data_IF_626472860639
#
_entry.id   IF_626472860639
#
_cell.length_a   1.000
_cell.length_b   1.000
_cell.length_c   1.000
_cell.angle_alpha   90.00
_cell.angle_beta   90.00
_cell.angle_gamma   90.00
#
_symmetry.space_group_name_H-M   'P 1'
#
loop_
_entity.id
_entity.type
_entity.pdbx_description
1 polymer ?
#
# COMPACT_ATOMS: atom_id res chain seq x y z
N UNK A 1 7.07 -13.80 -24.05
CA UNK A 1 6.67 -15.53 -23.34
C UNK A 1 5.48 -14.69 -22.53
N UNK A 2 4.46 -15.54 -22.73
CA UNK A 2 3.29 -15.87 -21.34
C UNK A 2 3.64 -16.53 -19.83
N UNK A 3 3.50 -15.35 -18.70
CA UNK A 3 4.15 -15.80 -18.01
C UNK A 3 2.55 -16.90 -17.80
N UNK A 4 3.17 -17.61 -16.59
CA UNK A 4 2.62 -18.64 -15.84
C UNK A 4 2.84 -18.64 -14.06
N UNK A 5 3.24 -18.26 -13.83
CA UNK A 5 3.53 -18.08 -12.54
C UNK A 5 4.64 -16.55 -12.02
N UNK A 6 4.22 -16.15 -10.44
CA UNK A 6 4.55 -15.38 -9.85
C UNK A 6 6.25 -15.56 -9.57
N UNK A 7 7.17 -14.89 -9.72
CA UNK A 7 8.42 -14.96 -9.16
C UNK A 7 9.17 -13.20 -8.51
N UNK A 8 8.38 -13.82 -6.85
CA UNK A 8 8.41 -12.37 -6.21
C UNK A 8 10.12 -11.53 -6.04
N UNK A 9 10.42 -10.44 -6.20
CA UNK A 9 11.34 -9.89 -6.07
C UNK A 9 11.98 -9.45 -7.44
N UNK A 10 11.52 -9.81 -8.65
CA UNK A 10 12.10 -10.02 -9.86
C UNK A 10 11.18 -8.85 -10.68
N UNK A 11 11.73 -8.00 -11.24
CA UNK A 11 11.32 -7.26 -12.78
C UNK A 11 10.15 -7.70 -13.60
N UNK A 12 8.81 -7.22 -13.25
CA UNK A 12 7.55 -7.64 -13.58
C UNK A 12 7.35 -6.85 -14.99
N UNK A 13 7.58 -7.84 -16.38
CA UNK A 13 6.89 -7.00 -17.69
C UNK A 13 5.61 -7.25 -17.57
N UNK A 14 4.84 -6.25 -18.31
CA UNK A 14 3.66 -6.20 -18.74
C UNK A 14 3.28 -6.78 -20.62
N UNK A 15 2.55 -7.41 -21.33
CA UNK A 15 2.39 -7.86 -22.09
C UNK A 15 2.91 -7.39 -23.16
N UNK A 16 3.25 -5.93 -23.20
CA UNK A 16 4.25 -5.38 -24.33
C UNK A 16 6.37 -5.42 -24.05
N UNK A 17 6.08 -6.09 -22.96
CA UNK A 17 7.54 -6.14 -22.55
C UNK A 17 8.15 -4.66 -21.41
N UNK A 18 7.33 -4.26 -21.59
CA UNK A 18 7.81 -2.85 -20.63
C UNK A 18 7.61 -3.30 -18.97
N UNK A 19 8.58 -2.91 -18.26
CA UNK A 19 8.12 -2.85 -16.77
C UNK A 19 6.99 -2.33 -16.29
N UNK A 20 6.22 -3.28 -15.38
CA UNK A 20 4.76 -2.68 -14.53
C UNK A 20 5.30 -1.57 -13.38
N UNK A 21 4.18 -0.84 -13.86
CA UNK A 21 4.46 0.55 -12.76
C UNK A 21 3.06 0.19 -12.18
N UNK A 22 2.49 0.13 -10.83
CA UNK A 22 2.13 -0.09 -10.07
C UNK A 22 2.15 -0.72 -9.01
N UNK A 23 2.82 0.44 -8.06
CA UNK A 23 3.13 0.26 -6.92
C UNK A 23 2.38 1.39 -5.75
N UNK A 24 2.24 0.46 -4.77
CA UNK A 24 1.80 1.37 -3.44
C UNK A 24 -0.35 0.92 -3.24
N UNK A 25 -0.29 0.53 -4.45
CA UNK A 25 -2.12 0.05 -4.72
C UNK A 25 -2.72 -0.73 -4.66
N UNK A 26 -3.78 -1.36 -5.46
CA UNK A 26 -4.26 -2.18 -5.23
C UNK A 26 -4.72 -3.28 -6.76
N UNK A 27 -5.46 -4.39 -5.92
CA UNK A 27 -6.45 -5.19 -7.41
C UNK A 27 -7.90 -5.14 -7.40
N UNK A 28 -8.65 -4.66 -8.18
CA UNK A 28 -9.82 -4.94 -8.02
C UNK A 28 -10.41 -5.87 -9.43
N UNK A 29 -11.68 -6.93 -8.98
CA UNK A 29 -11.89 -8.00 -10.02
C UNK A 29 -13.21 -7.42 -9.98
N UNK A 30 -13.63 -6.84 -11.57
CA UNK A 30 -14.77 -6.59 -12.22
C UNK A 30 -14.64 -7.43 -13.59
N UNK A 31 -16.25 -7.98 -13.34
CA UNK A 31 -16.80 -8.81 -15.02
C UNK A 31 -15.75 -9.50 -15.13
N UNK A 32 -14.86 -10.57 -14.28
CA UNK A 32 -13.90 -11.27 -15.27
C UNK A 32 -12.70 -11.30 -15.17
N UNK A 33 -12.30 -9.57 -15.05
CA UNK A 33 -10.87 -9.33 -15.51
C UNK A 33 -10.45 -8.47 -13.91
N UNK A 34 -9.23 -8.74 -13.36
CA UNK A 34 -8.38 -8.25 -12.93
C UNK A 34 -8.04 -6.79 -13.47
N UNK A 35 -8.18 -5.36 -12.44
CA UNK A 35 -7.54 -4.55 -12.36
C UNK A 35 -6.90 -3.94 -11.46
N UNK A 36 -5.26 -3.83 -11.67
CA UNK A 36 -4.27 -3.12 -10.86
C UNK A 36 -3.37 -2.15 -11.32
N UNK A 37 -4.20 -1.68 -10.52
CA UNK A 37 -3.75 -0.08 -10.60
C UNK A 37 -2.87 0.32 -9.48
N UNK A 38 -1.81 1.54 -9.58
CA UNK A 38 -0.88 1.91 -8.39
C UNK A 38 0.28 3.03 -8.82
N UNK A 39 0.88 3.56 -8.36
CA UNK A 39 2.20 4.66 -8.70
C UNK A 39 2.80 3.88 -9.72
N UNK A 40 2.84 5.26 -10.53
CA UNK A 40 3.85 5.16 -11.76
C UNK A 40 5.60 5.75 -10.79
N UNK A 41 6.21 4.79 -11.03
CA UNK A 41 7.75 5.25 -9.90
C UNK A 41 9.01 5.29 -11.14
N UNK A 42 8.68 5.16 -12.61
CA UNK A 42 9.64 4.97 -13.71
C UNK A 42 10.16 6.58 -13.83
N UNK A 43 10.03 7.52 -13.34
CA UNK A 43 11.13 8.70 -13.29
C UNK A 43 11.82 9.47 -12.02
N UNK A 44 11.16 8.26 -10.71
CA UNK A 44 11.68 8.28 -9.17
C UNK A 44 13.03 8.06 -8.73
N UNK A 45 14.19 8.57 -9.39
CA UNK A 45 15.32 7.64 -9.90
C UNK A 45 15.97 8.60 -8.27
N UNK A 46 15.72 9.50 -7.61
CA UNK A 46 16.34 9.75 -6.45
C UNK A 46 16.85 11.55 -6.86
N UNK A 47 16.57 12.06 -8.13
CA UNK A 47 17.25 13.04 -8.19
C UNK A 47 15.82 14.26 -7.21
N UNK A 48 14.93 13.98 -6.10
CA UNK A 48 14.22 14.94 -5.70
C UNK A 48 12.93 15.45 -6.71
N UNK A 49 13.22 15.44 -7.94
CA UNK A 49 12.10 16.14 -8.92
C UNK A 49 11.09 15.43 -8.73
N UNK A 50 10.79 13.83 -9.15
CA UNK A 50 9.41 13.27 -9.27
C UNK A 50 9.62 12.63 -7.96
N UNK A 51 7.72 12.61 -7.09
CA UNK A 51 8.35 11.36 -6.28
C UNK A 51 6.87 10.36 -7.18
N UNK A 52 6.13 10.98 -7.60
CA UNK A 52 5.46 9.94 -8.64
C UNK A 52 4.69 10.64 -9.45
N UNK A 53 4.95 9.95 -11.06
CA UNK A 53 4.38 9.88 -11.89
C UNK A 53 3.07 9.85 -12.43
N UNK A 54 2.07 9.98 -11.58
CA UNK A 54 0.94 9.68 -12.02
C UNK A 54 0.16 8.18 -12.01
N UNK A 55 -0.94 7.76 -12.13
CA UNK A 55 -1.10 6.53 -11.39
C UNK A 55 -1.92 5.94 -12.83
N UNK A 56 -0.89 4.74 -13.11
CA UNK A 56 -1.33 3.54 -14.14
C UNK A 56 -2.53 2.79 -13.50
N UNK A 57 -2.93 1.82 -14.90
CA UNK A 57 -3.63 0.62 -14.31
C UNK A 57 -3.77 -0.04 -15.41
N UNK A 58 -3.50 -1.75 -15.10
CA UNK A 58 -3.39 -2.74 -15.83
C UNK A 58 -4.22 -3.65 -15.85
N UNK A 59 -4.57 -4.76 -16.94
CA UNK A 59 -5.88 -5.50 -16.65
C UNK A 59 -5.12 -6.97 -16.69
N UNK A 60 -6.05 -7.96 -16.36
CA UNK A 60 -5.73 -9.47 -16.43
C UNK A 60 -6.82 -10.49 -16.16
N UNK A 61 -6.66 -11.61 -17.27
CA UNK A 61 -7.48 -12.67 -16.82
C UNK A 61 -7.25 -13.73 -15.77
N UNK A 62 -5.72 -13.74 -15.98
CA UNK A 62 -5.10 -14.45 -15.31
C UNK A 62 -3.77 -14.50 -14.40
N UNK A 63 -4.11 -12.76 -13.66
CA UNK A 63 -3.20 -12.64 -12.70
C UNK A 63 -1.54 -12.84 -13.19
N UNK A 64 -0.94 -13.42 -14.31
CA UNK A 64 0.14 -13.73 -14.44
C UNK A 64 1.06 -12.49 -15.60
N UNK A 65 -0.17 -12.09 -16.78
CA UNK A 65 -0.11 -11.35 -17.57
C UNK A 65 -0.88 -10.30 -17.91
N UNK A 66 0.05 -9.01 -17.73
CA UNK A 66 -0.84 -7.92 -17.13
C UNK A 66 -0.61 -6.87 -18.58
N UNK A 67 -1.77 -6.28 -19.47
CA UNK A 67 -2.00 -5.72 -20.38
C UNK A 67 -2.27 -4.22 -19.79
N UNK A 68 -1.23 -3.52 -20.09
CA UNK A 68 -1.26 -2.03 -20.14
C UNK A 68 -2.32 -1.17 -20.68
N UNK A 69 -2.61 -0.50 -19.29
CA UNK A 69 -4.41 0.55 -20.04
C UNK A 69 -3.96 1.60 -19.91
N UNK A 70 -2.45 2.34 -18.95
CA UNK A 70 -2.14 3.96 -19.13
C UNK A 70 -2.57 4.47 -18.14
N UNK A 71 -2.44 5.90 -18.33
CA UNK A 71 -2.64 6.25 -16.99
C UNK A 71 -4.21 6.43 -16.76
N UNK A 72 -4.61 5.79 -15.80
CA UNK A 72 -5.79 6.32 -14.87
C UNK A 72 -5.97 8.02 -14.59
N UNK A 73 -4.97 8.40 -13.85
CA UNK A 73 -5.35 9.51 -13.23
C UNK A 73 -3.57 10.12 -13.56
N UNK A 74 -3.73 10.52 -15.04
CA UNK A 74 -2.05 11.69 -15.52
C UNK A 74 -1.55 12.47 -13.76
N UNK A 75 -0.19 12.32 -14.02
CA UNK A 75 0.55 13.56 -13.80
C UNK A 75 -0.05 15.02 -13.80
N UNK A 76 0.08 15.90 -12.99
CA UNK A 76 -0.54 17.63 -13.28
C UNK A 76 1.17 18.61 -14.28
N UNK A 77 1.18 18.81 -15.09
CA UNK A 77 1.57 19.50 -15.26
C UNK A 77 1.70 21.14 -14.49
N UNK A 78 0.98 21.85 -13.84
CA UNK A 78 0.38 22.92 -13.15
C UNK A 78 0.54 22.30 -11.28
N UNK A 79 1.71 23.32 -11.26
CA UNK A 79 2.07 23.23 -9.69
C UNK A 79 1.54 23.36 -8.71
N UNK A 80 0.27 23.58 -8.95
CA UNK A 80 -0.76 24.03 -8.33
C UNK A 80 -1.75 22.97 -7.41
N UNK A 81 -1.75 21.85 -8.48
CA UNK A 81 -2.33 20.41 -8.62
C UNK A 81 -2.06 19.54 -7.55
N UNK A 82 -3.09 19.04 -6.84
CA UNK A 82 -2.79 17.88 -6.12
C UNK A 82 -1.98 16.53 -6.81
N UNK A 83 -2.61 16.28 -8.15
CA UNK A 83 -1.62 15.42 -8.98
C UNK A 83 -0.49 16.36 -9.36
N UNK A 84 0.34 17.25 -9.01
CA UNK A 84 1.72 17.73 -9.92
C UNK A 84 2.81 17.05 -8.72
N UNK A 85 3.74 16.02 -9.93
CA UNK A 85 4.71 15.02 -9.29
C UNK A 85 5.84 15.02 -8.32
N UNK A 86 6.01 16.15 -8.11
CA UNK A 86 6.61 16.57 -6.73
C UNK A 86 6.24 16.43 -5.22
N UNK A 87 4.65 16.54 -5.20
CA UNK A 87 3.97 16.01 -3.98
C UNK A 87 4.02 14.79 -4.31
N UNK A 88 4.29 14.46 -2.81
CA UNK A 88 4.52 12.90 -2.21
C UNK A 88 3.02 12.67 -2.32
N UNK A 89 2.59 11.91 -3.37
CA UNK A 89 1.55 11.00 -4.06
C UNK A 89 1.91 9.64 -3.77
N UNK A 90 1.38 8.79 -3.06
CA UNK A 90 1.25 7.38 -2.40
C UNK A 90 -0.62 6.60 -2.32
N UNK A 91 -0.26 5.65 -2.26
CA UNK A 91 -1.26 4.64 -1.73
C UNK A 91 -2.50 5.50 -2.43
N UNK A 92 -2.90 4.86 -4.30
CA UNK A 92 -4.00 4.68 -4.43
C UNK A 92 -4.92 3.95 -3.90
N UNK A 93 -6.11 3.88 -3.57
CA UNK A 93 -6.92 2.98 -3.56
C UNK A 93 -8.37 3.53 -4.09
N UNK A 94 -9.05 2.26 -4.88
CA UNK A 94 -10.02 2.76 -5.75
C UNK A 94 -11.36 1.80 -5.46
N UNK A 95 -12.27 2.18 -4.46
CA UNK A 95 -13.90 1.38 -4.54
C UNK A 95 -14.73 1.68 -5.43
N UNK A 96 -15.53 0.78 -5.73
CA UNK A 96 -16.80 0.89 -6.66
C UNK A 96 -18.12 1.37 -5.75
N UNK A 97 -18.74 2.45 -5.93
CA UNK A 97 -20.26 2.46 -5.39
C UNK A 97 -21.12 2.43 -5.82
N UNK A 98 -21.90 1.42 -5.76
CA UNK A 98 -22.82 0.82 -6.61
C UNK A 98 -24.24 2.00 -5.97
N UNK A 99 -24.22 2.78 -5.25
CA UNK A 99 -25.63 3.65 -4.79
C UNK A 99 -25.39 5.26 -5.76
N UNK A 100 -24.28 5.61 -6.22
CA UNK A 100 -23.54 6.62 -7.44
C UNK A 100 -22.97 5.97 -8.71
N UNK A 101 -23.01 4.55 -8.59
CA UNK A 101 -22.32 4.08 -9.83
C UNK A 101 -20.88 4.80 -10.37
N UNK A 102 -19.74 4.89 -9.39
CA UNK A 102 -18.96 5.84 -9.56
C UNK A 102 -17.82 5.02 -9.06
N UNK A 103 -16.75 5.22 -9.51
CA UNK A 103 -15.12 4.43 -8.77
C UNK A 103 -14.71 5.53 -7.87
N UNK A 104 -14.37 5.65 -6.90
CA UNK A 104 -14.11 6.24 -6.27
C UNK A 104 -12.75 6.11 -5.78
N UNK A 105 -11.83 7.10 -5.90
CA UNK A 105 -10.37 6.76 -5.66
C UNK A 105 -9.76 8.27 -4.44
N UNK A 106 -9.29 7.62 -3.14
CA UNK A 106 -8.56 8.35 -2.39
C UNK A 106 -7.43 7.95 -2.52
N UNK A 107 -6.64 9.27 -2.52
CA UNK A 107 -4.88 9.44 -2.97
C UNK A 107 -4.55 10.24 -1.47
N UNK A 108 -3.36 9.75 -0.43
CA UNK A 108 -2.34 10.39 0.36
C UNK A 108 -1.41 10.92 -0.46
N UNK A 109 -1.49 12.55 0.09
CA UNK A 109 -0.64 13.33 -0.35
C UNK A 109 0.17 13.85 0.84
N UNK A 110 1.39 13.99 0.63
CA UNK A 110 2.45 14.62 1.52
C UNK A 110 2.58 16.40 0.60
N UNK A 111 1.89 17.11 0.91
CA UNK A 111 2.01 17.96 -0.32
C UNK A 111 3.48 18.99 0.69
N UNK A 112 4.15 19.59 -0.17
CA UNK A 112 5.09 20.65 -0.02
C UNK A 112 5.17 21.76 1.40
N UNK A 113 3.96 21.67 1.76
CA UNK A 113 3.94 22.61 2.66
C UNK A 113 4.09 21.74 3.95
N UNK A 114 4.24 20.53 3.89
CA UNK A 114 3.94 19.69 5.13
C UNK A 114 2.86 19.24 5.41
N UNK A 115 1.70 19.06 4.86
CA UNK A 115 0.33 18.82 5.17
C UNK A 115 0.55 17.31 4.46
N UNK A 116 -0.40 16.22 5.32
CA UNK A 116 -0.84 14.96 4.86
C UNK A 116 -1.80 15.34 4.61
N UNK A 117 -2.87 14.87 3.94
CA UNK A 117 -3.96 14.54 3.43
C UNK A 117 -3.95 13.68 2.49
N UNK A 118 -5.72 13.72 2.28
CA UNK A 118 -6.44 12.85 1.32
C UNK A 118 -6.88 13.60 -0.08
N UNK A 119 -6.59 13.23 -1.22
CA UNK A 119 -6.95 13.66 -2.34
C UNK A 119 -8.28 12.80 -3.20
N UNK A 120 -9.77 13.27 -3.10
CA UNK A 120 -10.44 12.25 -3.49
C UNK A 120 -10.72 12.68 -5.15
N UNK A 121 -11.25 11.38 -5.99
CA UNK A 121 -11.56 11.48 -7.21
C UNK A 121 -12.44 10.46 -7.51
N UNK A 122 -12.91 11.26 -8.48
CA UNK A 122 -14.24 10.16 -8.75
C UNK A 122 -14.07 9.58 -10.85
N UNK A 123 -14.51 8.98 -11.06
CA UNK A 123 -14.95 8.41 -12.67
C UNK A 123 -16.62 7.54 -12.51
N UNK A 124 -16.25 7.48 -14.10
CA UNK A 124 -17.68 6.58 -14.64
C UNK A 124 -17.20 5.34 -14.55
N UNK A 125 -15.54 4.74 -15.03
CA UNK A 125 -14.80 3.72 -15.20
C UNK A 125 -13.89 3.65 -14.10
N UNK A 126 -13.35 2.56 -14.10
CA UNK A 126 -12.23 2.19 -12.95
C UNK A 126 -10.62 3.01 -13.86
N UNK A 127 -10.84 2.89 -15.82
CA UNK A 127 -9.92 3.60 -16.29
C UNK A 127 -9.94 4.81 -16.17
N UNK A 128 -11.07 5.84 -15.80
CA UNK A 128 -11.10 7.09 -15.99
C UNK A 128 -12.36 7.37 -16.84
N UNK A 129 -11.60 8.93 -17.58
CA UNK A 129 -11.08 10.02 -16.68
C UNK A 129 -11.35 9.85 -15.20
N UNK A 130 -10.50 10.51 -14.28
CA UNK A 130 -10.97 10.46 -12.68
C UNK A 130 -11.15 11.92 -12.51
N UNK A 131 -11.81 12.47 -12.12
CA UNK A 131 -11.90 14.07 -11.66
C UNK A 131 -12.03 14.26 -10.02
N UNK A 132 -11.27 15.18 -9.86
CA UNK A 132 -11.00 15.29 -8.40
C UNK A 132 -12.33 16.48 -7.67
N UNK A 133 -12.22 16.03 -6.49
CA UNK A 133 -13.47 16.48 -5.87
C UNK A 133 -13.57 17.09 -4.73
N UNK A 134 -12.30 16.59 -4.11
CA UNK A 134 -12.04 17.09 -2.60
C UNK A 134 -10.69 16.87 -2.71
N UNK A 135 -9.86 18.05 -2.19
CA UNK A 135 -8.48 18.21 -2.14
C UNK A 135 -7.98 18.31 -0.73
N UNK A 136 -6.69 18.17 -0.19
CA UNK A 136 -6.07 18.39 0.99
C UNK A 136 -7.23 18.04 2.22
N UNK A 137 -8.02 17.11 1.67
CA UNK A 137 -9.03 16.58 3.22
C UNK A 137 -8.20 15.76 4.68
N UNK A 138 -8.78 16.24 5.31
CA UNK A 138 -8.19 15.45 6.68
C UNK A 138 -9.48 15.02 7.32
N UNK A 139 -9.20 13.40 6.92
CA UNK A 139 -10.72 13.02 7.69
C UNK A 139 -10.81 13.32 9.43
N UNK A 140 -11.74 13.36 9.75
CA UNK A 140 -11.67 13.76 11.18
C UNK A 140 -10.50 14.48 12.02
N UNK A 141 -10.41 15.98 10.78
CA UNK A 141 -9.53 16.70 11.23
C UNK A 141 -8.18 16.48 11.31
N UNK A 142 -7.85 15.43 11.28
CA UNK A 142 -6.51 14.38 11.44
C UNK A 142 -5.50 14.38 10.45
N UNK A 143 -4.01 14.40 10.28
CA UNK A 143 -3.37 14.23 9.24
C UNK A 143 -3.56 12.66 8.82
N UNK A 144 -3.49 12.62 7.76
CA UNK A 144 -3.50 10.76 6.89
C UNK A 144 -2.08 10.62 6.67
N UNK A 145 -2.00 9.59 7.02
CA UNK A 145 -1.27 8.96 6.53
C UNK A 145 -1.24 7.23 5.39
N UNK A 146 -0.46 6.76 5.40
CA UNK A 146 -1.05 5.38 4.43
C UNK A 146 -2.03 4.60 4.97
N UNK A 147 -3.30 4.23 4.44
CA UNK A 147 -4.57 3.70 4.45
C UNK A 147 -5.37 2.60 3.46
N UNK A 148 -6.34 2.31 3.71
CA UNK A 148 -6.91 1.30 2.95
C UNK A 148 -8.11 1.42 3.20
N UNK A 149 -9.21 1.05 2.21
CA UNK A 149 -10.34 1.44 2.12
C UNK A 149 -11.26 0.16 1.54
N UNK A 150 -11.84 -0.18 2.45
CA UNK A 150 -12.80 -1.74 2.95
C UNK A 150 -14.60 -1.27 2.56
N UNK A 151 -15.09 -2.10 1.26
CA UNK A 151 -16.29 -2.12 0.96
C UNK A 151 -17.53 -3.19 1.82
N UNK A 152 -17.74 -3.24 3.14
CA UNK A 152 -18.50 -4.54 3.65
C UNK A 152 -19.72 -5.18 2.78
N UNK A 153 -20.19 -6.05 3.15
CA UNK A 153 -21.13 -7.01 2.43
C UNK A 153 -22.68 -6.00 2.23
N UNK A 154 -22.80 -5.11 3.07
CA UNK A 154 -23.53 -4.55 3.51
C UNK A 154 -23.90 -2.86 2.90
N UNK A 155 -22.50 -2.58 1.99
CA UNK A 155 -21.99 -1.57 0.84
C UNK A 155 -22.01 -0.40 2.10
N UNK A 156 -21.24 -0.35 3.40
CA UNK A 156 -21.12 0.08 4.03
C UNK A 156 -19.70 0.23 3.80
N UNK A 157 -18.93 1.54 4.09
CA UNK A 157 -17.57 1.48 3.74
C UNK A 157 -16.77 2.13 5.33
N UNK A 158 -15.28 1.28 5.08
CA UNK A 158 -14.12 1.93 6.01
C UNK A 158 -13.35 2.13 5.36
N UNK A 159 -12.67 3.40 6.55
CA UNK A 159 -11.27 3.95 6.04
C UNK A 159 -10.58 3.80 7.47
N UNK A 160 -9.55 2.48 7.48
CA UNK A 160 -8.27 2.17 8.19
C UNK A 160 -6.93 3.19 7.46
N UNK A 161 -6.79 4.18 8.18
CA UNK A 161 -5.34 5.13 7.98
C UNK A 161 -4.53 5.46 9.63
N UNK A 162 -3.35 5.31 8.78
CA UNK A 162 -2.50 6.04 10.11
C UNK A 162 -2.67 7.11 10.47
N UNK A 163 -3.07 7.77 11.46
CA UNK A 163 -3.31 9.12 12.33
C UNK A 163 -1.49 9.34 12.35
N UNK A 164 -0.98 10.18 11.30
CA UNK A 164 0.29 10.78 11.21
C UNK A 164 0.94 10.27 12.81
N UNK A 165 2.18 9.19 12.70
CA UNK A 165 3.33 8.80 13.37
C UNK A 165 2.49 8.88 14.73
N UNK A 166 1.11 8.22 15.15
CA UNK A 166 0.74 8.14 16.41
C UNK A 166 -0.13 7.08 16.60
N UNK A 167 -0.88 6.35 15.49
CA UNK A 167 -2.01 5.09 15.88
C UNK A 167 -2.40 4.90 14.75
N UNK A 168 -3.28 4.04 14.08
CA UNK A 168 -4.18 3.63 13.68
C UNK A 168 -5.57 4.15 13.56
N UNK A 169 -6.19 4.53 12.58
CA UNK A 169 -7.85 5.00 12.72
C UNK A 169 -8.37 4.35 11.71
N UNK A 170 -9.20 3.07 12.58
CA UNK A 170 -10.41 3.14 11.71
C UNK A 170 -11.83 4.02 11.66
N UNK A 171 -12.00 4.73 10.56
CA UNK A 171 -13.37 5.46 10.20
C UNK A 171 -14.47 4.95 9.47
N UNK A 172 -15.84 5.46 9.71
CA UNK A 172 -16.93 4.83 8.98
C UNK A 172 -16.89 5.90 8.19
N UNK A 173 -16.52 5.58 6.82
CA UNK A 173 -17.55 6.22 5.28
C UNK A 173 -18.66 7.03 5.25
N UNK A 174 -19.13 7.90 4.43
CA UNK A 174 -20.66 8.26 4.00
C UNK A 174 -20.89 7.59 2.84
N UNK A 175 -22.27 7.42 2.38
CA UNK A 175 -23.17 6.99 1.94
C UNK A 175 -22.44 6.47 0.27
N UNK A 176 -21.76 8.28 0.07
CA UNK A 176 -21.03 7.64 -1.31
C UNK A 176 -19.82 7.38 -1.26
N UNK A 177 -19.14 7.21 -0.40
CA UNK A 177 -17.44 7.08 0.04
C UNK A 177 -16.81 8.30 -0.48
N UNK A 178 -17.25 9.72 -0.22
CA UNK A 178 -16.69 10.49 -0.36
C UNK A 178 -15.99 11.82 1.03
N UNK A 179 -16.32 11.09 2.03
CA UNK A 179 -16.15 11.31 3.39
C UNK A 179 -16.22 10.43 4.65
N UNK A 180 -15.82 11.22 5.49
CA UNK A 180 -16.13 10.24 7.24
C UNK A 180 -17.19 10.53 7.43
N UNK A 181 -18.16 9.92 8.58
CA UNK A 181 -19.45 9.91 9.03
C UNK A 181 -18.87 11.08 10.35
N UNK A 182 -17.72 10.69 11.46
CA UNK A 182 -17.71 11.08 12.43
C UNK A 182 -17.08 9.68 13.33
N UNK A 183 -17.99 8.86 12.80
CA UNK A 183 -17.95 7.31 13.89
C UNK A 183 -16.06 6.83 13.80
N UNK A 184 -15.39 6.73 14.69
CA UNK A 184 -14.09 6.06 14.30
C UNK A 184 -13.80 5.42 15.45
N UNK A 185 -12.62 4.54 15.55
CA UNK A 185 -11.98 3.57 16.02
C UNK A 185 -10.55 3.88 16.23
N UNK A 186 -9.55 4.11 17.16
CA UNK A 186 -8.44 3.75 17.16
C UNK A 186 -7.66 2.64 18.10
N UNK A 187 -6.49 2.47 17.41
CA UNK A 187 -5.76 0.85 17.55
C UNK A 187 -4.46 1.14 17.46
N UNK A 188 -3.57 0.53 17.93
CA UNK A 188 -1.55 0.04 18.09
C UNK A 188 -1.64 1.78 18.53
N UNK A 189 -1.88 2.61 19.54
CA UNK A 189 -0.92 3.45 19.77
C UNK A 189 0.56 3.48 20.16
N UNK A 190 1.55 3.86 19.62
CA UNK A 190 2.55 3.73 19.82
C UNK A 190 3.93 4.83 19.60
N UNK A 191 4.84 4.79 20.51
CA UNK A 191 5.83 6.10 20.31
C UNK A 191 6.52 6.84 19.35
N UNK A 192 5.86 7.04 18.25
CA UNK A 192 6.03 7.21 17.04
C UNK A 192 7.02 6.47 16.12
N UNK A 193 7.76 7.05 14.97
CA UNK A 193 8.55 6.02 14.25
C UNK A 193 9.96 5.53 14.75
N UNK A 194 10.40 4.64 14.52
CA UNK A 194 9.66 3.68 13.71
C UNK A 194 8.63 2.76 13.97
N UNK A 195 7.75 2.74 14.90
CA UNK A 195 6.84 1.29 15.66
C UNK A 195 5.65 1.88 15.75
N UNK A 196 5.20 3.06 15.36
CA UNK A 196 3.62 3.57 15.38
C UNK A 196 3.68 2.40 13.48
N UNK A 197 1.84 2.33 13.30
CA UNK A 197 1.84 1.40 12.28
C UNK A 197 1.04 1.91 11.39
N UNK A 198 1.94 2.17 10.11
CA UNK A 198 1.37 2.23 8.66
C UNK A 198 0.98 1.08 7.36
N UNK A 199 1.17 1.70 6.43
CA UNK A 199 0.52 0.98 5.43
C UNK A 199 -0.40 0.00 5.89
N UNK A 200 -1.68 -0.04 6.43
CA UNK A 200 -2.91 -1.18 6.64
C UNK A 200 -2.64 -1.48 4.92
N UNK A 201 -3.32 -3.52 5.13
CA UNK A 201 -4.05 -3.96 4.13
C UNK A 201 -4.85 -4.87 4.67
N UNK A 202 -6.04 -4.89 4.88
CA UNK A 202 -6.89 -5.26 5.15
C UNK A 202 -7.79 -6.31 4.66
N UNK A 203 -8.19 -7.76 5.07
CA UNK A 203 -8.80 -8.56 4.46
C UNK A 203 -9.98 -9.52 5.54
N UNK A 204 -10.69 -10.28 5.23
CA UNK A 204 -11.24 -10.97 5.69
C UNK A 204 -11.37 -12.28 5.41
N UNK A 205 -11.61 -13.31 6.27
CA UNK A 205 -11.85 -15.18 6.25
C UNK A 205 -12.24 -14.84 7.28
N UNK A 206 -13.24 -15.96 7.15
CA UNK A 206 -14.78 -16.57 7.93
C UNK A 206 -14.81 -15.80 8.84
N UNK A 207 -15.62 -14.94 8.71
CA UNK A 207 -16.12 -14.02 9.09
C UNK A 207 -15.01 -13.42 10.34
N UNK A 208 -13.75 -13.55 10.36
CA UNK A 208 -12.79 -12.64 10.86
C UNK A 208 -12.18 -11.50 9.73
N UNK A 209 -11.66 -10.36 10.51
CA UNK A 209 -10.89 -9.30 10.11
C UNK A 209 -10.05 -9.23 10.34
N UNK A 210 -8.73 -9.27 9.68
CA UNK A 210 -7.61 -9.83 9.39
C UNK A 210 -6.80 -8.01 9.01
N UNK A 211 -5.62 -7.40 9.68
CA UNK A 211 -5.05 -6.37 9.11
C UNK A 211 -3.75 -6.41 9.34
N UNK A 212 -3.18 -6.47 8.07
CA UNK A 212 -1.67 -6.31 8.02
C UNK A 212 -1.10 -4.65 7.96
N UNK A 213 -0.13 -4.96 8.66
CA UNK A 213 0.65 -3.54 8.92
C UNK A 213 2.00 -3.51 9.16
N UNK A 214 3.02 -2.15 8.35
CA UNK A 214 4.26 -2.29 8.55
C UNK A 214 4.66 -1.38 9.97
N UNK A 215 5.88 -0.94 10.22
CA UNK A 215 6.50 -0.21 10.87
C UNK A 215 6.36 1.27 10.13
N UNK A 216 6.92 2.51 10.65
CA UNK A 216 6.99 3.41 10.09
C UNK A 216 8.42 3.73 9.63
N UNK A 217 9.46 3.19 8.33
CA UNK A 217 10.54 3.79 8.02
C UNK A 217 10.33 4.03 6.63
N UNK A 218 9.81 4.91 6.27
CA UNK A 218 9.56 5.31 4.87
C UNK A 218 9.51 3.93 3.74
N UNK A 219 10.60 4.22 3.13
CA UNK A 219 10.76 3.16 1.59
C UNK A 219 11.27 1.89 2.14
N UNK A 220 12.55 2.35 3.48
CA UNK A 220 12.87 0.83 3.72
C UNK A 220 12.30 -0.34 4.55
N UNK A 221 12.46 -1.25 4.43
CA UNK A 221 11.78 -2.28 4.58
C UNK A 221 11.88 -2.70 6.39
N UNK A 222 10.91 -3.33 7.18
CA UNK A 222 10.43 -3.06 8.49
C UNK A 222 9.78 -4.74 8.72
N UNK A 223 9.86 -5.35 9.79
CA UNK A 223 8.79 -6.43 9.99
C UNK A 223 7.33 -5.88 10.08
N UNK A 224 6.27 -6.99 9.40
CA UNK A 224 4.96 -6.59 9.55
C UNK A 224 4.47 -7.39 10.66
N UNK A 225 3.65 -6.81 11.16
CA UNK A 225 2.28 -7.08 12.31
C UNK A 225 1.03 -7.54 11.96
N UNK A 226 0.38 -8.73 11.61
CA UNK A 226 -0.84 -9.05 11.50
C UNK A 226 -1.47 -9.11 13.17
N UNK A 227 -3.04 -8.23 12.75
CA UNK A 227 -4.02 -8.90 13.98
C UNK A 227 -5.22 -8.97 13.43
N UNK A 228 -6.20 -9.42 14.07
CA UNK A 228 -7.33 -10.17 14.51
C UNK A 228 -8.35 -9.49 15.08
N UNK A 229 -9.75 -9.01 14.22
CA UNK A 229 -11.05 -8.80 15.39
C UNK A 229 -12.35 -9.37 14.50
N UNK A 230 -13.31 -9.46 15.23
CA UNK A 230 -14.86 -9.53 15.07
C UNK A 230 -15.27 -9.09 14.34
N UNK A 231 -14.59 -7.51 14.22
CA UNK A 231 -15.66 -6.53 13.68
C UNK A 231 -14.83 -5.26 12.78
N UNK A 232 -15.14 -5.00 11.95
CA UNK A 232 -14.65 -4.24 11.17
C UNK A 232 -13.77 -3.00 12.12
N UNK A 233 -14.68 -2.29 13.15
CA UNK A 233 -13.71 -1.08 14.11
C UNK A 233 -13.15 -1.86 15.26
N UNK A 234 -12.98 -3.35 15.36
CA UNK A 234 -12.18 -4.16 15.82
C UNK A 234 -12.99 -4.18 17.37
N UNK A 235 -12.33 -4.44 18.68
CA UNK A 235 -11.00 -4.41 18.19
C UNK A 235 -10.01 -5.31 18.22
N UNK A 236 -9.08 -4.72 17.94
CA UNK A 236 -8.21 -5.90 17.00
C UNK A 236 -6.89 -6.31 18.06
N UNK A 237 -6.74 -7.54 17.92
CA UNK A 237 -6.06 -8.37 18.76
C UNK A 237 -4.61 -8.89 18.10
N UNK A 238 -3.59 -8.00 18.08
CA UNK A 238 -1.88 -8.60 17.55
C UNK A 238 -1.74 -9.88 17.47
N UNK A 239 -1.53 -10.80 16.37
CA UNK A 239 -0.89 -12.15 16.51
C UNK A 239 0.78 -11.98 16.36
N UNK A 240 1.34 -11.15 16.23
CA UNK A 240 2.88 -11.20 15.79
C UNK A 240 3.17 -10.95 13.79
N UNK A 241 4.12 -10.93 13.66
CA UNK A 241 5.02 -11.34 12.45
C UNK A 241 4.31 -12.16 11.89
N UNK A 242 3.61 -12.22 10.31
CA UNK A 242 3.33 -12.94 9.56
C UNK A 242 4.00 -13.88 8.83
N UNK A 243 5.44 -13.05 8.46
CA UNK A 243 6.69 -13.78 7.64
C UNK A 243 7.36 -14.87 8.41
N UNK A 244 7.38 -16.05 7.81
CA UNK A 244 8.22 -17.15 8.47
C UNK A 244 9.05 -17.22 7.84
N UNK A 245 10.33 -17.83 8.54
CA UNK A 245 11.68 -17.75 7.84
C UNK A 245 12.40 -16.38 7.82
N UNK A 246 11.66 -15.15 7.89
CA UNK A 246 11.85 -13.63 7.31
C UNK A 246 13.02 -13.85 8.65
N UNK A 247 14.56 -14.07 8.92
CA UNK A 247 15.63 -14.19 9.17
C UNK A 247 16.07 -12.42 9.28
N UNK A 248 15.58 -11.53 8.76
CA UNK A 248 16.21 -10.14 8.12
C UNK A 248 15.06 -9.08 9.08
N UNK A 249 14.57 -10.16 9.80
CA UNK A 249 12.98 -9.08 9.99
C UNK A 249 12.30 -7.31 8.89
N UNK A 250 12.43 -7.83 8.02
CA UNK A 250 12.19 -7.35 6.90
C UNK A 250 11.14 -7.36 5.83
N UNK A 251 10.21 -8.15 6.48
CA UNK A 251 9.10 -8.52 5.54
C UNK A 251 9.42 -9.28 4.19
N UNK A 252 10.90 -9.78 3.93
CA UNK A 252 11.63 -10.28 2.70
C UNK A 252 11.56 -9.10 1.67
N UNK A 253 12.51 -8.09 2.45
CA UNK A 253 12.30 -7.36 2.00
C UNK A 253 11.82 -5.92 0.97
N UNK A 254 10.50 -5.98 1.54
CA UNK A 254 8.90 -5.63 1.33
C UNK A 254 8.26 -4.89 2.04
N UNK A 255 6.96 -3.96 1.54
CA UNK A 255 6.36 -3.37 2.09
C UNK A 255 5.35 -4.01 1.70
N UNK A 256 3.74 -4.70 2.30
CA UNK A 256 2.42 -5.40 1.99
C UNK A 256 1.83 -3.60 1.75
N UNK A 257 0.92 -3.63 0.81
CA UNK A 257 0.27 -2.32 0.33
C UNK A 257 -0.86 -2.81 0.09
N UNK A 258 -1.37 -3.74 0.17
CA UNK A 258 -2.90 -4.29 -0.41
C UNK A 258 -2.87 -6.42 0.23
N UNK A 259 -4.22 -6.28 0.08
CA UNK A 259 -4.42 -8.00 0.38
C UNK A 259 -5.43 -7.94 -0.55
N UNK A 260 -5.77 -9.07 -1.85
CA UNK A 260 -6.83 -9.33 -2.10
C UNK A 260 -7.25 -10.84 -2.29
N UNK A 261 -8.37 -11.48 -2.24
CA UNK A 261 -8.40 -12.82 -2.32
C UNK A 261 -8.57 -13.23 -4.08
N UNK A 262 -7.99 -14.08 -4.54
CA UNK A 262 -8.46 -14.98 -5.68
C UNK A 262 -9.74 -15.52 -5.94
N UNK A 263 -10.10 -14.55 -7.07
CA UNK A 263 -11.80 -15.19 -7.51
C UNK A 263 -11.30 -16.61 -7.98
N UNK A 264 -12.63 -17.35 -7.85
CA UNK A 264 -12.66 -19.08 -7.80
C UNK A 264 -12.02 -20.02 -7.00
N UNK A 265 -11.16 -19.16 -6.13
CA UNK A 265 -10.03 -19.49 -5.16
C UNK A 265 -10.80 -19.84 -4.01
N UNK A 266 -10.80 -20.71 -2.78
CA UNK A 266 -11.66 -20.80 -1.49
C UNK A 266 -10.78 -20.15 -0.80
N UNK A 267 -9.37 -20.07 -0.59
CA UNK A 267 -8.75 -20.00 0.53
C UNK A 267 -7.43 -19.06 -0.22
N UNK A 268 -7.29 -18.76 -1.40
CA UNK A 268 -6.11 -18.15 -1.66
C UNK A 268 -6.28 -16.53 -1.65
N UNK A 269 -5.50 -16.07 -0.75
CA UNK A 269 -5.09 -14.62 -0.88
C UNK A 269 -4.09 -14.24 -1.02
N UNK A 270 -3.36 -13.20 -1.82
CA UNK A 270 -2.48 -12.46 -2.01
C UNK A 270 -1.99 -11.27 -1.19
N UNK A 271 -0.84 -11.45 -0.40
CA UNK A 271 -0.34 -10.04 -0.33
C UNK A 271 0.37 -9.59 -1.22
N UNK A 272 -0.01 -8.15 -1.38
CA UNK A 272 0.77 -7.24 -2.62
C UNK A 272 1.68 -6.74 -1.68
N UNK A 273 3.03 -7.09 -1.95
CA UNK A 273 4.43 -6.51 -1.48
C UNK A 273 4.97 -5.62 -2.76
N UNK A 274 5.63 -4.41 -2.22
CA UNK A 274 6.27 -4.02 -3.17
C UNK A 274 7.63 -3.71 -2.10
N UNK A 275 8.67 -4.49 -3.33
CA UNK A 275 10.26 -4.02 -2.64
C UNK A 275 10.53 -2.56 -3.06
N UNK A 276 10.55 -1.34 -2.42
CA UNK A 276 10.80 -0.29 -2.63
C UNK A 276 12.68 -0.14 -3.06
N UNK A 277 13.41 -0.98 -2.46
CA UNK A 277 14.49 -0.24 -2.33
C UNK A 277 15.21 -1.37 -2.93
N UNK A 278 15.10 -2.74 -3.81
CA UNK A 278 16.29 -3.64 -4.22
C UNK A 278 17.61 -3.27 -4.23
N UNK A 279 18.17 -1.96 -4.29
CA UNK A 279 19.54 -1.80 -4.40
C UNK A 279 20.23 -1.87 -3.01
N UNK A 280 19.24 -1.31 -1.63
CA UNK A 280 19.61 -1.45 -0.73
C UNK A 280 19.07 -2.53 0.57
N UNK A 281 18.84 -3.81 -0.43
CA UNK A 281 18.82 -4.93 0.65
C UNK A 281 19.91 -5.20 1.41
N UNK A 282 20.96 -5.10 1.08
CA UNK A 282 22.40 -5.12 2.52
C UNK A 282 22.30 -4.25 3.66
N UNK A 283 20.96 -3.02 3.84
CA UNK A 283 21.19 -2.33 4.71
C UNK A 283 20.18 -3.32 6.07
N UNK A 284 20.74 -3.61 7.06
CA UNK A 284 19.78 -4.34 8.16
C UNK A 284 18.70 -3.65 8.95
N UNK A 285 17.80 -3.97 9.02
CA UNK A 285 16.50 -3.42 9.56
C UNK A 285 17.26 -2.30 11.12
N UNK A 286 17.89 -3.01 12.08
CA UNK A 286 18.45 -2.32 13.13
C UNK A 286 19.13 -1.43 12.49
N UNK A 287 20.17 -1.19 11.55
CA UNK A 287 20.35 0.23 11.18
C UNK A 287 19.29 1.36 10.66
N UNK A 288 18.19 0.60 10.25
CA UNK A 288 16.71 1.52 9.57
C UNK A 288 16.12 1.87 10.89
N UNK A 289 15.88 1.11 11.52
CA UNK A 289 15.22 1.36 12.82
C UNK A 289 16.11 2.37 13.90
N UNK A 290 17.13 2.08 14.19
CA UNK A 290 17.96 2.99 15.03
C UNK A 290 18.00 4.88 14.53
N UNK A 291 18.47 4.62 12.88
CA UNK A 291 18.26 5.16 12.41
C UNK A 291 16.61 6.96 12.59
N UNK A 292 16.23 5.84 12.52
CA UNK A 292 14.24 6.60 12.11
C UNK A 292 14.59 6.65 13.51
N UNK A 293 14.73 5.49 14.60
CA UNK A 293 14.21 6.50 15.94
C UNK A 293 15.10 7.91 16.39
N UNK A 294 16.55 7.61 15.85
CA UNK A 294 17.23 8.96 16.06
C UNK A 294 16.53 10.46 15.28
N UNK A 295 16.02 10.40 14.78
CA UNK A 295 15.32 11.34 13.62
C UNK A 295 14.16 11.98 14.29
N UNK A 296 13.03 10.50 15.03
CA UNK A 296 12.40 10.74 16.06
C UNK A 296 12.27 11.13 17.36
N UNK A 297 13.40 11.20 18.13
CA UNK A 297 13.96 11.40 19.39
C UNK A 297 14.51 12.41 19.35
N UNK A 298 14.89 13.45 18.38
CA UNK A 298 15.83 14.48 18.74
C UNK A 298 17.31 14.02 18.64
N UNK A 299 17.54 12.37 18.33
CA UNK A 299 19.28 12.35 18.18
C UNK A 299 19.41 12.47 16.48
N UNK A 300 19.19 13.19 16.01
CA UNK A 300 19.61 13.52 14.83
C UNK A 300 21.08 13.38 14.02
N UNK A 301 22.13 13.43 15.23
CA UNK A 301 23.60 12.75 14.85
C UNK A 301 23.94 11.14 14.90
N UNK A 302 22.88 10.54 15.56
CA UNK A 302 22.70 8.94 15.13
C UNK A 302 21.81 8.32 14.23
N UNK A 303 21.33 9.15 13.66
CA UNK A 303 20.65 9.21 12.18
C UNK A 303 21.84 9.34 11.30
N UNK A 304 22.23 10.19 10.93
CA UNK A 304 23.39 11.07 10.62
C UNK A 304 24.46 10.19 10.17
N UNK A 305 24.70 9.63 11.11
CA UNK A 305 26.07 8.43 11.57
C UNK A 305 25.77 7.11 10.73
N UNK A 306 24.60 6.67 10.58
CA UNK A 306 23.97 5.33 10.14
C UNK A 306 23.55 5.92 8.81
N UNK A 307 23.63 6.97 7.93
CA UNK A 307 23.49 7.39 6.65
C UNK A 307 24.45 7.47 6.08
N UNK A 308 25.75 7.92 6.52
CA UNK A 308 27.40 7.72 6.52
C UNK A 308 27.58 6.53 6.57
N UNK A 309 27.34 5.59 7.50
CA UNK A 309 27.95 3.84 7.82
C UNK A 309 27.40 3.74 6.27
N UNK A 310 26.41 3.70 5.87
CA UNK A 310 25.14 2.73 4.82
C UNK A 310 25.41 3.63 3.44
N UNK A 311 25.98 4.60 3.29
CA UNK A 311 26.18 5.35 2.54
C UNK A 311 24.39 5.80 1.74
N UNK A 312 23.84 5.76 2.35
CA UNK A 312 22.16 6.30 2.02
C UNK A 312 22.18 7.10 1.10
N UNK A 313 21.14 7.09 0.05
CA UNK A 313 20.70 8.24 -0.67
C UNK A 313 20.18 9.41 0.43
N UNK A 314 20.44 10.56 -0.15
CA UNK A 314 19.58 12.07 0.32
C UNK A 314 18.22 11.88 -0.35
N UNK A 315 17.85 11.58 -1.58
CA UNK A 315 16.26 10.97 -2.17
C UNK A 315 16.81 9.13 -2.02
N UNK A 316 15.62 8.45 -2.40
CA UNK A 316 15.09 7.10 -2.58
C UNK A 316 14.69 7.18 -4.00
N UNK A 317 15.58 6.24 -4.83
CA UNK A 317 15.35 6.34 -6.12
C UNK A 317 14.55 4.63 -6.84
N UNK A 318 13.37 4.84 -6.31
CA UNK A 318 11.81 3.46 -6.00
C UNK A 318 11.52 3.35 -7.69
N UNK A 319 12.44 4.23 -8.57
CA UNK A 319 12.09 3.29 -10.50
C UNK A 319 12.43 1.99 -10.73
N UNK A 320 13.22 1.43 -9.49
CA UNK A 320 13.94 0.12 -9.60
C UNK A 320 12.82 -1.00 -8.81
N UNK A 321 12.12 -0.52 -8.37
CA UNK A 321 11.12 -1.11 -7.15
C UNK A 321 10.45 -2.54 -7.66
N UNK A 322 10.51 -3.43 -7.65
CA UNK A 322 10.01 -4.62 -7.65
C UNK A 322 8.63 -4.97 -6.49
N UNK A 323 7.98 -5.85 -7.27
CA UNK A 323 6.77 -6.75 -6.52
C UNK A 323 7.31 -8.29 -5.79
N UNK A 324 6.70 -8.43 -4.44
CA UNK A 324 6.94 -9.45 -3.61
C UNK A 324 4.99 -9.41 -3.62
N UNK A 325 4.87 -10.38 -4.35
CA UNK A 325 3.75 -11.41 -4.03
C UNK A 325 3.48 -12.51 -3.37
N UNK A 326 3.30 -12.66 -2.26
CA UNK A 326 3.16 -13.64 -1.65
C UNK A 326 1.68 -14.48 -1.36
N UNK A 327 1.45 -15.35 -1.16
CA UNK A 327 0.30 -16.25 -0.77
C UNK A 327 0.30 -16.62 0.69
N UNK A 328 -1.09 -15.71 1.35
CA UNK A 328 -1.31 -16.11 2.99
C UNK A 328 -1.69 -17.22 3.35
N UNK A 329 -1.41 -18.09 3.53
CA UNK A 329 -1.65 -19.57 4.56
C UNK A 329 -2.06 -19.30 5.72
N UNK A 330 -3.05 -20.36 6.14
CA UNK A 330 -3.35 -20.24 7.57
C UNK A 330 -3.26 -21.58 8.02
N UNK A 331 -2.49 -21.36 9.31
CA UNK A 331 -2.29 -22.28 9.77
C UNK A 331 -2.98 -22.21 11.52
N UNK A 332 -3.84 -23.30 11.86
CA UNK A 332 -4.26 -22.91 13.24
C UNK A 332 -5.18 -21.94 13.61
N UNK A 333 -5.74 -21.06 11.85
CA UNK A 333 -6.44 -20.27 12.08
C UNK A 333 -5.32 -18.68 12.06
N UNK A 334 -4.35 -18.59 12.10
CA UNK A 334 -3.10 -17.39 11.59
C UNK A 334 -2.92 -17.62 10.60
N UNK A 335 -2.69 -16.28 10.08
CA UNK A 335 -2.20 -15.98 8.79
C UNK A 335 -0.76 -16.41 8.70
N UNK A 336 0.10 -17.22 7.58
CA UNK A 336 1.52 -17.00 7.53
C UNK A 336 1.69 -16.59 6.14
N UNK A 337 3.22 -15.96 5.74
CA UNK A 337 3.42 -15.64 4.55
C UNK A 337 4.88 -16.34 4.43
N UNK A 338 5.31 -17.23 4.12
CA UNK A 338 6.29 -17.95 3.44
C UNK A 338 6.72 -17.33 2.23
N UNK A 339 8.35 -17.11 1.76
CA UNK A 339 9.55 -16.96 0.61
C UNK A 339 8.46 -18.18 0.05
N UNK A 340 8.78 -17.67 -1.39
CA UNK A 340 8.44 -18.21 -2.68
C UNK A 340 9.35 -17.97 -3.91
N UNK A 341 10.53 -18.88 -4.42
CA UNK A 341 11.33 -18.20 -5.65
C UNK A 341 10.31 -18.18 -6.76
N UNK A 342 9.25 -18.82 -7.06
CA UNK A 342 8.18 -19.01 -7.92
C UNK A 342 6.99 -19.91 -6.96
N UNK A 343 6.25 -19.21 -7.60
CA UNK A 343 4.70 -19.80 -6.39
C UNK A 343 3.45 -20.02 -8.39
N UNK A 344 2.84 -20.32 -8.17
CA UNK A 344 1.24 -20.56 -8.63
C UNK A 344 0.13 -20.49 -8.48
N UNK A 345 -1.02 -20.12 -8.76
CA UNK A 345 -2.14 -19.99 -8.23
C UNK A 345 -2.83 -21.66 -8.17
N UNK A 346 -2.57 -22.16 -9.24
CA UNK A 346 -2.97 -23.85 -9.63
C UNK A 346 -2.40 -24.52 -8.08
N UNK A 347 -1.58 -24.08 -8.06
CA UNK A 347 -1.24 -25.12 -6.33
C UNK A 347 -1.66 -24.63 -4.85
N UNK A 348 -3.24 -23.85 -5.22
CA UNK A 348 -3.50 -23.86 -4.64
C UNK A 348 -5.13 -23.61 -4.47
N UNK A 349 -6.09 -24.53 -3.24
CA UNK A 349 -7.41 -24.48 -3.29
C UNK A 349 -8.40 -23.59 -3.55
#
# INVERSE_FOLDING_TARGET
MKNNCFKPGQVWLDTNGAPIQAHGGSVLFINGTYYWYGENKEKTVGDGKYWTYGIKCYSSTDLYNWQDLGFIIPPSEDEKSPLYPQNMIDRPHIVYNEKTKKFVCWIKIMYLEGIQAVTILTADKITGPYTVIKEKFRPLNMDAGDFDLVIAPDKKGYYYFEKVHTELICATLTDDYTDVTGEYTSHFPLEGPPFVREAPAYFTKDGKHYLITSGTTGYYPNPSEIAVASHYHGPFTVLGNPHVGDETDTSFHSQISSVFKVQGKKNLYIACGDRWLPNLMHVPYKAVRDMFKGWFTGDMAKGEQIVKEYNLPKYEATCSATYVWLPIVFENDKPKIYWHNSWKIEDFE
#
